data_IF_328650858600
#
_entry.id   IF_328650858600
#
_cell.length_a   1.000
_cell.length_b   1.000
_cell.length_c   1.000
_cell.angle_alpha   90.00
_cell.angle_beta   90.00
_cell.angle_gamma   90.00
#
_symmetry.space_group_name_H-M   'P 1'
#
loop_
_entity.id
_entity.type
_entity.pdbx_description
1 polymer ?
#
# COMPACT_ATOMS: atom_id res chain seq x y z
N UNK A 1 -5.17 -8.19 -2.28
CA UNK A 1 -5.49 -6.24 -3.14
C UNK A 1 -4.95 -4.77 -2.50
N UNK A 2 -4.60 -4.39 -3.76
CA UNK A 2 -4.05 -2.88 -4.14
C UNK A 2 -4.97 -1.83 -3.73
N UNK A 3 -5.05 -0.96 -3.13
CA UNK A 3 -5.63 0.26 -3.12
C UNK A 3 -5.13 1.88 -2.82
N UNK A 4 -5.21 2.14 -3.71
CA UNK A 4 -4.24 3.45 -3.68
C UNK A 4 -5.32 5.35 -4.00
N UNK A 5 -4.97 6.19 -3.57
CA UNK A 5 -5.49 7.43 -4.19
C UNK A 5 -4.59 7.76 -5.22
N UNK A 6 -5.30 8.64 -6.19
CA UNK A 6 -4.14 9.36 -7.60
C UNK A 6 -5.31 10.94 -7.17
N UNK A 7 -4.41 11.63 -8.30
CA UNK A 7 -4.78 13.08 -8.39
C UNK A 7 -5.09 13.29 -9.72
N UNK A 8 -5.70 13.90 -10.13
CA UNK A 8 -6.69 13.90 -11.37
C UNK A 8 -5.37 14.02 -12.80
N UNK A 9 -4.17 14.47 -12.44
CA UNK A 9 -2.99 13.88 -13.38
C UNK A 9 -2.26 13.14 -12.85
N UNK A 10 -2.59 12.21 -12.17
CA UNK A 10 -2.19 10.49 -12.31
C UNK A 10 -0.82 10.35 -11.41
N UNK A 11 -0.76 11.51 -10.18
CA UNK A 11 0.34 11.73 -9.18
C UNK A 11 -0.68 10.93 -7.68
N UNK A 12 0.58 10.41 -7.35
CA UNK A 12 0.32 9.58 -5.95
C UNK A 12 1.63 10.58 -4.44
N UNK A 13 1.87 11.46 -4.99
CA UNK A 13 2.44 12.21 -4.25
C UNK A 13 2.98 13.61 -4.74
N UNK A 14 3.74 14.80 -3.60
CA UNK A 14 3.99 15.88 -4.75
C UNK A 14 5.87 15.90 -5.22
N UNK A 15 6.92 16.54 -5.66
CA UNK A 15 7.87 16.44 -5.77
C UNK A 15 8.30 15.91 -4.64
N UNK A 16 10.13 15.39 -4.73
CA UNK A 16 9.94 14.72 -3.95
C UNK A 16 9.54 13.34 -3.11
N UNK A 17 8.54 13.21 -3.49
CA UNK A 17 7.59 12.20 -2.53
C UNK A 17 6.78 12.97 -1.59
N UNK A 18 6.60 14.22 -1.46
CA UNK A 18 5.53 15.42 -0.27
C UNK A 18 4.84 14.77 -0.01
N UNK A 19 4.31 14.45 0.77
CA UNK A 19 2.58 14.24 1.48
C UNK A 19 1.70 14.97 0.15
N UNK A 20 1.23 14.82 -0.27
CA UNK A 20 -0.34 15.59 -0.51
C UNK A 20 -1.77 14.73 -0.06
N UNK A 21 -2.69 15.51 0.48
CA UNK A 21 -3.85 14.68 0.69
C UNK A 21 -4.40 14.35 -0.56
N UNK A 22 -4.89 13.54 -1.16
CA UNK A 22 -5.50 13.29 -2.13
C UNK A 22 -6.95 12.82 -1.62
N UNK A 23 -7.19 12.20 -0.98
CA UNK A 23 -8.05 11.34 -0.29
C UNK A 23 -9.24 12.26 0.18
N UNK A 24 -10.18 11.99 -0.60
CA UNK A 24 -11.47 12.82 0.91
C UNK A 24 -12.27 12.17 1.87
N UNK A 25 -12.99 12.69 2.41
CA UNK A 25 -13.58 12.15 3.92
C UNK A 25 -14.35 10.81 3.44
N UNK A 26 -15.03 10.64 2.09
CA UNK A 26 -15.66 9.77 1.86
C UNK A 26 -14.83 8.87 1.55
N UNK A 27 -13.40 8.82 0.94
CA UNK A 27 -12.68 7.45 0.74
C UNK A 27 -11.28 7.60 1.75
N UNK A 28 -11.47 8.06 2.60
CA UNK A 28 -10.95 8.10 3.99
C UNK A 28 -12.15 6.56 4.62
N UNK A 29 -12.81 6.84 4.96
CA UNK A 29 -14.15 6.43 5.18
C UNK A 29 -13.84 4.76 4.98
N UNK A 30 -13.95 4.71 3.41
CA UNK A 30 -13.56 3.45 2.54
C UNK A 30 -12.32 2.73 2.83
N UNK A 31 -11.68 3.34 2.94
CA UNK A 31 -10.05 3.13 3.49
C UNK A 31 -10.26 2.37 4.69
N UNK A 32 -10.80 3.09 5.44
CA UNK A 32 -10.77 2.26 6.78
C UNK A 32 -11.36 1.18 7.15
N UNK A 33 -12.86 1.39 6.38
CA UNK A 33 -13.33 -0.09 6.61
C UNK A 33 -12.64 -1.43 5.72
N UNK A 34 -12.33 -1.11 4.72
CA UNK A 34 -11.17 -1.74 3.76
C UNK A 34 -10.13 -2.57 4.64
N UNK A 35 -9.04 -1.65 5.77
CA UNK A 35 -8.36 -2.00 6.63
C UNK A 35 -9.14 -2.66 7.85
N UNK A 36 -10.22 -2.68 7.81
CA UNK A 36 -11.03 -3.43 8.73
C UNK A 36 -11.41 -4.84 8.20
N UNK A 37 -11.64 -5.22 7.37
CA UNK A 37 -12.14 -5.89 6.28
C UNK A 37 -11.23 -7.04 6.29
N UNK A 38 -9.76 -6.42 6.25
CA UNK A 38 -8.50 -6.98 5.92
C UNK A 38 -7.75 -7.64 6.90
N UNK A 39 -6.70 -9.06 6.85
CA UNK A 39 -6.38 -9.54 8.08
C UNK A 39 -4.86 -8.66 8.51
N UNK A 40 -4.29 -8.24 6.81
CA UNK A 40 -2.85 -7.02 7.03
C UNK A 40 -3.27 -6.00 6.38
N UNK A 41 -1.89 -5.35 6.59
CA UNK A 41 -2.03 -4.26 5.21
C UNK A 41 -0.85 -4.21 5.16
N UNK A 42 -0.20 -3.94 4.18
CA UNK A 42 1.27 -3.72 3.69
C UNK A 42 2.01 -2.71 3.16
N UNK A 43 3.29 -2.03 3.30
CA UNK A 43 3.61 -0.93 2.83
C UNK A 43 5.35 -1.37 2.53
N UNK A 44 5.76 -0.47 1.63
CA UNK A 44 7.09 -0.12 1.64
C UNK A 44 7.62 0.87 2.79
N UNK A 45 9.06 0.36 3.01
CA UNK A 45 9.60 1.07 3.82
C UNK A 45 9.84 2.82 3.68
N UNK A 46 10.24 3.19 2.79
CA UNK A 46 9.47 4.73 1.77
C UNK A 46 8.30 5.07 2.48
N UNK A 47 7.11 4.53 2.77
CA UNK A 47 5.75 5.11 2.73
C UNK A 47 6.03 5.66 4.65
N UNK A 48 6.89 4.34 5.40
CA UNK A 48 7.06 4.99 6.76
C UNK A 48 8.04 6.03 6.86
N UNK A 49 9.00 5.91 6.18
CA UNK A 49 9.74 6.83 6.07
C UNK A 49 9.42 8.83 5.50
N UNK A 50 8.82 8.42 4.80
CA UNK A 50 7.94 9.86 3.90
C UNK A 50 6.80 10.00 4.48
N UNK A 51 5.79 9.47 5.42
CA UNK A 51 4.34 9.58 5.78
C UNK A 51 4.25 9.59 7.02
N UNK A 52 5.22 8.30 7.41
CA UNK A 52 4.90 7.92 9.31
C UNK A 52 3.27 8.03 9.27
N UNK A 53 3.01 6.60 8.93
CA UNK A 53 1.34 6.71 9.24
C UNK A 53 1.36 5.87 10.11
N UNK A 54 0.18 5.47 11.25
CA UNK A 54 0.23 4.49 12.01
C UNK A 54 -0.65 3.17 11.21
N UNK A 55 -1.49 2.98 10.17
CA UNK A 55 -1.72 2.22 9.42
C UNK A 55 -2.78 0.96 10.24
N UNK A 56 -3.19 1.96 11.08
CA UNK A 56 -4.37 1.42 11.95
C UNK A 56 -5.93 1.85 11.37
N UNK A 57 -6.93 1.13 12.19
CA UNK A 57 -8.62 2.16 11.68
C UNK A 57 -8.97 3.17 13.02
N UNK A 58 -9.13 4.09 12.14
CA UNK A 58 -9.77 5.29 12.73
C UNK A 58 -11.03 4.92 13.14
N UNK A 59 -10.64 4.52 14.57
CA UNK A 59 -12.70 4.33 15.56
C UNK A 59 -13.45 5.58 15.52
N UNK A 60 -13.19 6.52 15.11
CA UNK A 60 -14.23 7.56 14.68
C UNK A 60 -14.76 7.33 13.37
N UNK A 61 -14.07 7.07 12.58
CA UNK A 61 -15.50 6.69 11.05
C UNK A 61 -15.34 5.06 11.15
N UNK A 62 -14.77 4.35 12.07
CA UNK A 62 -15.20 2.80 11.87
C UNK A 62 -15.25 2.39 13.13
N UNK A 63 -16.25 2.48 14.13
CA UNK A 63 -16.37 2.30 15.75
C UNK A 63 -16.33 1.06 16.32
N UNK A 64 -16.50 0.28 15.73
CA UNK A 64 -16.32 -1.34 15.81
C UNK A 64 -14.94 -1.82 14.90
N UNK A 65 -14.16 -1.19 14.09
CA UNK A 65 -13.12 -1.65 13.31
C UNK A 65 -12.31 -2.35 13.84
N UNK A 66 -11.48 -3.10 13.41
CA UNK A 66 -10.21 -4.10 13.59
C UNK A 66 -9.14 -3.49 13.16
N UNK A 67 -8.36 -3.44 13.80
CA UNK A 67 -6.83 -3.02 13.45
C UNK A 67 -6.69 -4.31 12.55
N UNK A 68 -5.60 -4.12 11.31
CA UNK A 68 -5.25 -5.18 10.84
C UNK A 68 -3.50 -5.20 11.12
N UNK A 69 -2.78 -6.01 11.06
CA UNK A 69 -1.63 -6.52 11.11
C UNK A 69 -0.76 -5.58 10.35
N UNK A 70 -0.24 -4.95 10.67
CA UNK A 70 0.79 -3.94 9.67
C UNK A 70 2.12 -4.72 9.47
N UNK A 71 2.51 -5.09 7.99
CA UNK A 71 3.87 -5.50 7.35
C UNK A 71 4.53 -4.43 6.52
N UNK A 72 5.72 -4.05 6.91
CA UNK A 72 6.66 -3.25 6.30
C UNK A 72 7.76 -4.19 5.74
N UNK A 73 7.59 -3.79 4.15
CA UNK A 73 9.23 -4.34 3.27
C UNK A 73 10.07 -3.61 3.82
N UNK A 74 10.74 -4.02 3.87
CA UNK A 74 12.09 -2.86 4.83
C UNK A 74 13.55 -3.81 4.25
N UNK A 75 14.06 -4.31 3.21
CA UNK A 75 15.11 -4.77 3.03
C UNK A 75 16.25 -4.41 3.88
N UNK A 76 16.11 -2.87 3.91
CA UNK A 76 17.86 -2.71 4.56
C UNK A 76 17.57 -2.41 6.09
N UNK A 77 16.56 -2.91 6.64
CA UNK A 77 15.78 -2.38 7.93
C UNK A 77 16.01 -1.25 8.45
N UNK A 78 15.27 -0.12 7.68
CA UNK A 78 15.58 1.57 7.31
C UNK A 78 14.62 1.81 8.08
N UNK A 79 13.69 1.41 8.79
CA UNK A 79 12.54 2.16 9.62
C UNK A 79 13.05 2.82 10.77
N UNK A 80 12.29 4.09 11.04
CA UNK A 80 13.11 4.73 11.91
C UNK A 80 12.42 4.83 13.44
N UNK A 81 12.98 4.27 14.12
CA UNK A 81 12.99 3.81 15.78
C UNK A 81 11.48 4.54 16.27
N UNK A 82 11.41 5.76 15.81
CA UNK A 82 10.50 6.35 16.33
C UNK A 82 8.82 6.83 15.53
N UNK A 83 8.91 6.05 14.49
CA UNK A 83 7.59 5.49 13.68
C UNK A 83 6.73 4.93 14.52
N UNK A 84 5.49 5.69 14.02
CA UNK A 84 3.86 5.18 14.72
C UNK A 84 3.44 3.85 14.71
N UNK A 85 4.22 3.29 13.59
CA UNK A 85 3.88 1.87 13.19
C UNK A 85 4.69 0.99 14.34
N UNK A 86 5.20 1.35 15.25
CA UNK A 86 6.17 1.29 16.27
C UNK A 86 5.53 1.17 17.57
N UNK A 87 3.96 1.85 17.74
CA UNK A 87 3.86 2.46 19.11
C UNK A 87 2.65 2.04 19.43
N UNK A 88 3.15 -0.22 19.11
CA UNK A 88 2.48 -1.14 20.20
C UNK A 88 1.09 -0.87 19.81
N UNK A 89 0.19 -0.13 19.37
CA UNK A 89 -1.05 -0.31 18.96
C UNK A 89 -1.70 -1.31 18.35
N UNK A 90 -0.96 -1.79 17.39
CA UNK A 90 -1.58 -3.25 16.55
C UNK A 90 0.23 -3.90 16.27
N UNK A 91 -0.13 -5.46 15.94
CA UNK A 91 0.70 -6.21 15.51
C UNK A 91 1.92 -5.67 14.97
N UNK A 92 3.10 -5.64 13.91
CA UNK A 92 3.71 -5.45 13.27
C UNK A 92 4.91 -6.38 12.73
N UNK A 93 4.75 -6.43 11.74
CA UNK A 93 5.54 -7.50 11.20
C UNK A 93 6.61 -6.58 10.34
N UNK A 94 7.70 -6.73 10.27
CA UNK A 94 9.20 -6.58 9.17
C UNK A 94 9.48 -7.33 8.12
N UNK A 95 9.44 -7.50 7.44
CA UNK A 95 10.51 -8.26 6.27
C UNK A 95 11.52 -7.93 5.64
N UNK A 96 12.97 -8.12 6.34
CA UNK A 96 13.85 -7.64 5.77
C UNK A 96 15.25 -8.75 5.45
N UNK A 97 15.73 -8.55 5.02
CA UNK A 97 17.68 -9.56 4.38
C UNK A 97 18.01 -9.24 5.91
N UNK A 98 18.59 -8.15 6.58
CA UNK A 98 19.25 -8.05 7.43
C UNK A 98 19.34 -8.92 8.39
N UNK A 99 20.29 -9.61 8.74
CA UNK A 99 20.28 -10.34 9.83
C UNK A 99 20.34 -10.23 11.27
N UNK A 100 21.60 -9.82 11.66
CA UNK A 100 21.69 -9.32 13.29
C UNK A 100 21.35 -7.85 14.04
N UNK A 101 20.13 -7.53 13.64
CA UNK A 101 19.56 -6.60 13.51
C UNK A 101 17.85 -6.50 14.12
N UNK A 102 17.74 -6.00 15.20
CA UNK A 102 15.97 -5.91 15.96
C UNK A 102 15.69 -4.28 15.84
N UNK A 103 14.19 -4.29 15.65
CA UNK A 103 13.55 -3.31 16.03
C UNK A 103 12.87 -3.30 17.39
N UNK A 104 12.98 -2.90 18.63
CA UNK A 104 11.82 -2.91 19.37
C UNK A 104 10.27 -2.77 19.30
N UNK A 105 9.41 -3.97 19.92
CA UNK A 105 7.69 -3.63 19.55
C UNK A 105 7.56 -4.23 17.74
N UNK A 106 8.45 -5.15 17.50
CA UNK A 106 8.19 -5.53 15.68
C UNK A 106 8.88 -7.05 16.63
N UNK A 107 8.12 -7.52 15.16
CA UNK A 107 8.21 -8.91 14.83
C UNK A 107 9.13 -8.69 13.75
N UNK A 108 10.65 -9.40 13.76
CA UNK A 108 11.06 -9.60 12.41
C UNK A 108 11.16 -11.02 11.71
N UNK A 109 11.05 -10.91 10.23
CA UNK A 109 10.63 -12.02 9.30
C UNK A 109 11.93 -11.74 8.25
N UNK A 110 12.91 -12.41 8.64
CA UNK A 110 13.92 -12.31 7.79
C UNK A 110 13.83 -13.35 6.59
N UNK A 111 14.28 -12.91 5.60
CA UNK A 111 14.46 -13.52 4.09
C UNK A 111 15.44 -13.35 3.36
N UNK A 112 16.31 -14.57 2.90
CA UNK A 112 17.30 -14.23 2.04
C UNK A 112 16.76 -12.84 0.94
N UNK A 113 17.88 -11.99 0.76
CA UNK A 113 17.63 -10.92 -0.37
C UNK A 113 16.77 -10.88 -1.62
N UNK A 114 16.76 -12.09 -2.43
CA UNK A 114 16.33 -12.93 -3.36
C UNK A 114 14.81 -13.60 -3.23
N UNK A 115 14.40 -13.35 -1.67
CA UNK A 115 13.40 -14.25 -1.45
C UNK A 115 12.52 -12.96 -1.34
N UNK A 116 12.79 -11.83 -1.55
CA UNK A 116 11.60 -10.76 -1.08
C UNK A 116 11.05 -10.23 -2.75
N UNK A 117 10.64 -11.81 -2.73
CA UNK A 117 9.80 -11.01 -4.01
C UNK A 117 7.87 -11.73 -3.42
N UNK A 118 7.00 -11.41 -4.39
CA UNK A 118 5.85 -11.62 -3.78
C UNK A 118 5.51 -12.65 -3.48
N UNK A 119 5.51 -13.79 -4.40
CA UNK A 119 5.32 -15.03 -3.89
C UNK A 119 5.95 -16.11 -3.06
N UNK A 120 6.82 -15.44 -2.12
CA UNK A 120 7.71 -16.10 -1.25
C UNK A 120 6.62 -15.58 0.09
N UNK A 121 6.85 -13.58 -0.58
CA UNK A 121 6.17 -13.11 0.88
C UNK A 121 5.08 -13.76 1.51
N UNK A 122 4.18 -13.64 -0.07
CA UNK A 122 2.84 -14.21 0.49
C UNK A 122 2.84 -16.14 1.03
N UNK A 123 3.88 -16.54 0.22
CA UNK A 123 3.48 -18.12 1.12
C UNK A 123 4.01 -18.00 2.36
N UNK A 124 4.97 -16.95 3.14
CA UNK A 124 5.08 -16.95 4.17
C UNK A 124 4.27 -16.23 4.71
N UNK A 125 3.63 -15.35 4.61
CA UNK A 125 2.32 -14.87 5.50
C UNK A 125 1.06 -15.46 5.40
N UNK A 126 0.97 -16.58 4.52
CA UNK A 126 -0.03 -17.80 4.62
C UNK A 126 0.33 -18.71 5.48
N UNK A 127 1.49 -18.94 5.78
CA UNK A 127 1.83 -20.01 6.99
C UNK A 127 1.38 -19.39 8.23
N UNK A 128 1.69 -18.11 8.33
CA UNK A 128 1.28 -16.99 9.51
C UNK A 128 0.02 -17.54 10.15
N UNK A 129 -0.71 -17.80 9.31
CA UNK A 129 -2.58 -17.33 8.90
C UNK A 129 -2.93 -15.78 8.41
N UNK A 130 -2.13 -15.22 8.20
CA UNK A 130 -3.01 -14.37 7.49
C UNK A 130 -3.41 -14.75 5.69
N UNK A 131 -4.70 -14.56 5.91
CA UNK A 131 -5.16 -14.99 4.66
C UNK A 131 -5.73 -13.74 3.48
N UNK A 132 -5.56 -12.37 3.44
CA UNK A 132 -6.03 -11.10 3.48
C UNK A 132 -4.90 -10.28 3.36
N UNK A 133 -4.40 -9.49 2.39
CA UNK A 133 -3.12 -8.17 2.31
C UNK A 133 -3.85 -7.14 1.63
N UNK A 134 -4.22 -6.06 2.15
CA UNK A 134 -4.26 -4.85 1.86
C UNK A 134 -3.13 -3.91 1.61
N UNK A 135 -2.77 -3.47 -0.02
CA UNK A 135 -1.45 -2.95 -0.08
C UNK A 135 -1.62 -1.59 -0.39
N UNK A 136 -1.28 -0.34 0.35
CA UNK A 136 -1.50 0.79 0.42
C UNK A 136 -0.47 1.55 0.17
N UNK A 137 0.48 1.18 -0.11
CA UNK A 137 1.67 2.03 -0.72
C UNK A 137 3.03 1.28 -1.05
N UNK A 138 4.01 2.74 -1.75
CA UNK A 138 5.07 2.21 -2.01
C UNK A 138 5.13 1.49 -3.39
N UNK A 139 5.38 2.96 -4.26
CA UNK A 139 5.35 1.92 -5.47
C UNK A 139 5.87 1.26 -6.34
N UNK A 140 7.24 1.05 -5.56
CA UNK A 140 8.33 -0.45 -6.14
C UNK A 140 7.15 -1.65 -5.87
N UNK A 141 6.64 -1.23 -4.17
CA UNK A 141 5.87 -2.75 -3.65
C UNK A 141 4.65 -2.94 -4.57
N UNK A 142 3.94 -1.92 -4.81
CA UNK A 142 2.56 -2.19 -5.81
C UNK A 142 2.78 -2.66 -7.31
N UNK A 143 4.16 -2.34 -7.77
CA UNK A 143 4.69 -2.35 -9.40
C UNK A 143 5.37 -3.85 -8.95
N UNK A 144 5.82 -4.59 -8.06
CA UNK A 144 6.39 -5.71 -7.87
C UNK A 144 4.73 -6.66 -7.88
N UNK A 145 4.34 -6.22 -6.69
CA UNK A 145 3.15 -7.45 -6.70
C UNK A 145 1.87 -7.27 -7.93
N UNK A 146 1.92 -6.32 -8.54
CA UNK A 146 0.69 -6.52 -9.74
C UNK A 146 1.78 -7.00 -10.92
N UNK A 147 2.81 -7.16 -11.27
CA UNK A 147 4.13 -7.72 -12.14
C UNK A 147 3.89 -8.99 -11.76
N UNK A 148 3.92 -9.67 -10.69
CA UNK A 148 4.17 -10.73 -10.24
C UNK A 148 2.43 -11.49 -10.77
N UNK A 149 1.48 -11.06 -10.80
CA UNK A 149 0.27 -11.71 -11.05
C UNK A 149 -0.70 -12.03 -9.73
N UNK A 150 -0.32 -11.79 -8.98
CA UNK A 150 -0.57 -12.49 -7.09
C UNK A 150 -1.75 -10.55 -6.77
N UNK A 151 -2.06 -10.47 -7.58
CA UNK A 151 -2.96 -9.01 -7.17
C UNK A 151 -4.40 -9.86 -7.55
N UNK A 152 -5.28 -9.74 -6.71
CA UNK A 152 -6.86 -10.32 -6.94
C UNK A 152 -7.81 -9.21 -7.11
N UNK A 153 -7.62 -7.99 -6.52
CA UNK A 153 -8.09 -6.80 -6.80
C UNK A 153 -7.53 -5.62 -6.78
N UNK A 154 -7.67 -4.76 -7.65
CA UNK A 154 -7.06 -2.93 -7.76
C UNK A 154 -7.88 -1.97 -7.69
N UNK A 155 -8.02 -1.14 -6.52
CA UNK A 155 -8.67 -0.11 -6.29
C UNK A 155 -7.94 0.81 -6.59
N UNK A 156 -8.34 2.17 -7.32
CA UNK A 156 -8.16 3.78 -7.33
C UNK A 156 -9.21 4.47 -6.97
N UNK A 157 -8.70 5.39 -6.19
CA UNK A 157 -9.69 6.51 -6.02
C UNK A 157 -8.76 7.73 -6.75
N UNK A 158 -9.86 8.35 -7.72
CA UNK A 158 -9.56 9.21 -8.47
C UNK A 158 -9.70 11.33 -7.94
N UNK A 159 -9.00 11.78 -7.13
CA UNK A 159 -9.15 13.03 -6.91
C UNK A 159 -9.61 13.66 -7.74
N UNK A 160 -10.21 14.98 -7.86
CA UNK A 160 -9.80 16.42 -8.40
C UNK A 160 -8.81 17.06 -8.01
N UNK A 161 -7.83 16.64 -7.09
CA UNK A 161 -6.98 17.61 -6.68
C UNK A 161 -5.56 17.68 -7.95
N UNK A 162 -5.13 18.54 -8.31
CA UNK A 162 -4.15 18.63 -9.05
C UNK A 162 -2.61 18.79 -8.15
N UNK A 163 -1.57 18.11 -8.94
CA UNK A 163 -0.27 18.01 -7.88
C UNK A 163 0.58 18.96 -9.18
N UNK A 164 1.30 19.70 -8.34
CA UNK A 164 2.45 20.27 -9.42
C UNK A 164 3.44 19.68 -9.89
N UNK A 165 3.54 20.19 -10.85
CA UNK A 165 4.94 19.77 -11.86
C UNK A 165 6.30 18.99 -11.26
N UNK A 166 6.84 17.78 -11.41
CA UNK A 166 7.36 17.19 -10.80
C UNK A 166 6.98 16.19 -9.88
N UNK A 167 5.38 15.84 -9.32
CA UNK A 167 5.19 15.00 -8.10
C UNK A 167 5.35 13.53 -8.65
N UNK A 168 4.94 12.37 -7.62
CA UNK A 168 5.18 11.29 -8.12
C UNK A 168 4.25 10.37 -8.36
N UNK A 169 4.17 9.99 -10.14
CA UNK A 169 3.48 9.08 -10.50
C UNK A 169 3.49 7.62 -10.36
N UNK A 170 2.49 7.07 -10.08
CA UNK A 170 2.50 5.52 -10.17
C UNK A 170 3.00 4.85 -11.26
N UNK A 171 2.10 5.38 -12.16
CA UNK A 171 2.91 4.94 -14.03
C UNK A 171 3.99 5.67 -14.27
N UNK A 172 4.44 5.32 -15.10
CA UNK A 172 5.10 6.00 -16.14
C UNK A 172 4.77 7.33 -17.13
N UNK A 173 4.30 8.03 -17.03
CA UNK A 173 3.65 8.86 -17.75
C UNK A 173 4.00 8.97 -19.00
N UNK A 174 4.78 8.40 -20.07
CA UNK A 174 5.51 7.76 -21.15
C UNK A 174 4.93 6.53 -21.35
N UNK A 175 4.55 6.01 -20.66
CA UNK A 175 3.62 4.40 -21.17
C UNK A 175 2.38 4.60 -21.44
N UNK A 176 1.87 4.37 -22.29
CA UNK A 176 0.74 3.95 -22.54
C UNK A 176 0.26 2.45 -22.08
N UNK A 177 -0.43 2.74 -20.98
CA UNK A 177 -1.29 1.69 -20.09
C UNK A 177 -2.61 1.55 -20.11
N UNK A 178 -3.11 0.74 -20.66
CA UNK A 178 -5.12 0.96 -21.26
C UNK A 178 -5.19 -0.59 -20.12
N UNK A 179 -5.65 -0.24 -18.57
CA UNK A 179 -6.14 -1.79 -18.32
C UNK A 179 -7.41 -1.61 -18.36
N UNK A 180 -8.26 -2.73 -18.30
CA UNK A 180 -9.39 -3.08 -18.11
C UNK A 180 -10.29 -2.72 -17.13
N UNK A 181 -11.16 -1.67 -17.53
CA UNK A 181 -12.23 -1.08 -16.19
C UNK A 181 -13.46 -2.37 -15.48
N UNK A 182 -13.20 -2.47 -14.29
CA UNK A 182 -14.37 -3.65 -13.85
C UNK A 182 -15.23 -2.91 -13.22
N UNK A 183 -14.91 -1.36 -13.42
CA UNK A 183 -16.04 -0.77 -12.42
C UNK A 183 -15.73 0.69 -11.80
N UNK A 184 -16.88 1.15 -12.14
CA UNK A 184 -16.64 2.81 -11.54
C UNK A 184 -18.01 3.49 -10.59
N UNK A 185 -17.39 3.61 -9.46
CA UNK A 185 -18.30 4.15 -8.65
C UNK A 185 -17.79 5.61 -7.79
N UNK A 186 -19.23 6.29 -8.40
CA UNK A 186 -18.90 7.83 -7.96
C UNK A 186 -18.60 8.16 -6.20
N UNK A 187 -17.59 8.79 -5.23
CA UNK A 187 -18.32 8.69 -4.07
C UNK A 187 -18.28 10.54 -3.95
N UNK A 188 -18.68 10.71 -2.44
CA UNK A 188 -17.74 12.15 -2.33
C UNK A 188 -16.78 12.70 -2.60
N UNK A 189 -16.56 13.89 -2.95
CA UNK A 189 -15.15 14.28 -3.52
C UNK A 189 -14.11 13.44 -4.52
N UNK A 190 -15.08 12.51 -4.94
CA UNK A 190 -14.36 11.71 -6.58
C UNK A 190 -14.65 10.79 -7.27
N UNK A 191 -13.84 9.93 -7.57
CA UNK A 191 -14.41 8.36 -8.40
C UNK A 191 -13.81 7.15 -8.09
N UNK A 192 -14.07 6.14 -7.32
CA UNK A 192 -13.33 5.06 -7.51
C UNK A 192 -13.52 4.10 -8.42
N UNK A 193 -12.26 4.15 -8.47
CA UNK A 193 -12.14 3.18 -10.23
C UNK A 193 -12.07 1.61 -9.92
N UNK A 194 -12.57 0.34 -9.93
CA UNK A 194 -11.83 -1.01 -10.15
C UNK A 194 -11.23 -1.21 -11.16
N UNK A 195 -9.97 -1.80 -11.70
CA UNK A 195 -9.22 -2.50 -12.33
C UNK A 195 -9.01 -3.41 -12.55
N UNK A 196 -8.87 -4.30 -13.65
CA UNK A 196 -8.90 -5.78 -13.76
C UNK A 196 -7.11 -5.79 -13.46
N UNK A 197 -6.26 -6.84 -12.45
CA UNK A 197 -5.28 -6.36 -12.18
C UNK A 197 -4.53 -7.35 -13.19
N UNK A 198 -4.67 -8.35 -13.92
CA UNK A 198 -4.20 -9.03 -15.07
C UNK A 198 -4.07 -7.99 -16.07
N UNK A 199 -4.97 -7.11 -16.73
CA UNK A 199 -4.50 -6.04 -17.78
C UNK A 199 -3.72 -5.27 -17.19
N UNK A 200 -3.56 -4.86 -16.10
CA UNK A 200 -2.20 -3.90 -15.60
C UNK A 200 -0.55 -4.54 -15.36
N UNK A 201 -1.14 -5.74 -15.06
CA UNK A 201 0.09 -7.06 -15.11
C UNK A 201 0.80 -7.07 -16.36
N UNK A 202 -0.25 -7.17 -17.66
CA UNK A 202 0.00 -7.38 -18.80
C UNK A 202 1.03 -6.01 -19.47
N UNK A 203 0.03 -5.06 -19.45
CA UNK A 203 0.42 -3.94 -19.35
C UNK A 203 2.04 -3.20 -19.03
N UNK A 204 2.43 -3.18 -17.23
CA UNK A 204 3.47 -3.36 -16.78
C UNK A 204 4.60 -4.53 -17.20
N UNK A 205 4.89 -5.32 -17.89
CA UNK A 205 5.56 -6.30 -18.55
C UNK A 205 6.23 -5.55 -19.49
N UNK A 206 5.22 -5.02 -20.51
CA UNK A 206 6.53 -4.59 -21.65
C UNK A 206 6.51 -2.56 -21.15
#
# INVERSE_FOLDING_TARGET
MVNLALSMNGMIAGPGGRKVVISSSADRLRVHRLRSETDAIMVGVNTIINDNPHLTVDRSLVPDGRDPIRIILDRNLRTPRNSFVLDGQARTLILTSVQDRSIDGTEIIRLPDESLVPEIILDKLGKLGIGSVLIEGGKQVIKDFVKSGNVDEFTVFISPVLIEYGGLHLFDPKADIFPSVKGMTPIDGGLVISLDPHSLMIAWKN
#
